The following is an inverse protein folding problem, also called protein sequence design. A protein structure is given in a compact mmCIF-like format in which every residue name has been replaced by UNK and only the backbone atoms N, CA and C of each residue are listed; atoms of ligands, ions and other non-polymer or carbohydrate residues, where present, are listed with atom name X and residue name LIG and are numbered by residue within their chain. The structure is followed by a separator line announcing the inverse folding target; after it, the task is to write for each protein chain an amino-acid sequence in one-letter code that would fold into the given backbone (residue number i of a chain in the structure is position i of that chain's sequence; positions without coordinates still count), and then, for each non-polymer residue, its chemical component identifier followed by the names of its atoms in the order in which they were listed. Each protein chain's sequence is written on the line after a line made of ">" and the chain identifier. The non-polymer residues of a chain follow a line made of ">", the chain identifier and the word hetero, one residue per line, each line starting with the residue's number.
data_IF_135468891481
#
_entry.id   IF_135468891481
#
_cell.length_a   1.000
_cell.length_b   1.000
_cell.length_c   1.000
_cell.angle_alpha   90.00
_cell.angle_beta   90.00
_cell.angle_gamma   90.00
#
_symmetry.space_group_name_H-M   'P 1'
#
loop_
_entity.id
_entity.type
_entity.pdbx_description
1 polymer ?
#
# COMPACT_ATOMS: atom_id res chain seq x y z
N UNK A 1 -6.73 4.79 3.21
CA UNK A 1 -6.46 6.53 3.19
C UNK A 1 -6.61 6.92 4.35
N UNK A 2 -5.54 7.87 4.49
CA UNK A 2 -5.29 8.44 6.16
C UNK A 2 -6.63 9.02 6.85
N UNK A 3 -6.76 8.83 8.05
CA UNK A 3 -6.98 8.63 9.23
C UNK A 3 -8.31 7.46 9.19
N UNK A 4 -8.06 6.50 8.49
CA UNK A 4 -8.72 5.27 8.11
C UNK A 4 -8.30 4.13 9.39
N UNK A 5 -9.27 3.35 9.89
CA UNK A 5 -8.15 1.87 10.50
C UNK A 5 -7.68 0.84 9.35
N UNK A 6 -8.11 1.02 8.33
CA UNK A 6 -7.00 -0.04 7.65
C UNK A 6 -5.62 0.84 6.84
N UNK A 7 -5.27 2.04 7.34
CA UNK A 7 -4.14 2.59 6.94
C UNK A 7 -2.95 2.82 7.69
N UNK A 8 -1.98 2.12 6.83
CA UNK A 8 -1.20 1.92 7.61
C UNK A 8 0.39 2.41 7.41
N UNK A 9 1.82 1.51 7.54
CA UNK A 9 2.76 1.10 6.92
C UNK A 9 2.72 0.98 5.15
N UNK A 10 1.85 0.04 5.13
CA UNK A 10 2.23 -0.64 3.32
C UNK A 10 1.35 0.33 2.93
N UNK A 11 0.68 1.36 3.22
CA UNK A 11 -0.42 2.37 2.66
C UNK A 11 0.55 3.41 2.18
N UNK A 12 1.72 3.80 3.34
CA UNK A 12 2.74 5.03 3.16
C UNK A 12 3.62 4.59 1.73
N UNK A 13 4.31 3.37 2.43
CA UNK A 13 5.44 2.60 1.88
C UNK A 13 5.53 2.34 0.44
N UNK A 14 4.22 1.64 0.14
CA UNK A 14 3.59 1.75 -1.31
C UNK A 14 3.08 3.20 -2.10
N UNK A 15 2.77 3.95 -1.74
CA UNK A 15 2.72 4.87 -2.44
C UNK A 15 4.04 6.11 -2.83
N UNK A 16 5.31 5.55 -1.95
CA UNK A 16 6.26 6.39 -2.31
C UNK A 16 6.75 5.94 -3.43
N UNK A 17 6.55 5.06 -3.82
CA UNK A 17 6.68 4.42 -5.58
C UNK A 17 5.70 4.26 -6.43
N UNK A 18 4.35 4.46 -6.37
CA UNK A 18 3.29 4.26 -7.19
C UNK A 18 2.46 5.11 -6.93
N UNK A 19 1.33 5.24 -7.72
CA UNK A 19 0.30 5.76 -7.42
C UNK A 19 -1.20 4.38 -7.32
N UNK A 20 -0.95 4.16 -5.59
CA UNK A 20 -1.86 2.51 -5.40
C UNK A 20 -3.69 2.78 -4.87
N UNK A 21 -4.18 2.34 -5.92
CA UNK A 21 -5.68 2.25 -5.70
C UNK A 21 -6.23 0.64 -5.50
N UNK A 22 -7.10 0.46 -5.11
CA UNK A 22 -8.13 -0.58 -5.39
C UNK A 22 -8.98 -0.57 -6.63
N UNK A 23 -8.68 -1.59 -7.06
CA UNK A 23 -8.98 -1.70 -8.64
C UNK A 23 -9.94 -2.98 -8.31
N UNK A 24 -10.53 -3.54 -8.02
CA UNK A 24 -11.55 -4.41 -7.30
C UNK A 24 -11.28 -5.29 -6.27
N UNK A 25 -12.66 -6.55 -6.30
CA UNK A 25 -12.62 -7.55 -5.61
C UNK A 25 -12.29 -9.21 -6.60
N UNK A 26 -11.57 -9.89 -5.82
CA UNK A 26 -12.21 -10.97 -6.48
C UNK A 26 -12.79 -12.06 -5.66
N UNK A 27 -13.79 -12.67 -6.17
CA UNK A 27 -14.33 -13.64 -5.46
C UNK A 27 -13.95 -14.86 -4.87
N UNK A 28 -14.15 -16.18 -3.79
CA UNK A 28 -13.46 -16.99 -3.79
C UNK A 28 -13.44 -18.38 -4.91
N UNK A 29 -14.82 -17.96 -5.55
CA UNK A 29 -15.42 -19.47 -6.52
C UNK A 29 -14.63 -19.47 -7.71
N UNK A 30 -13.55 -18.34 -7.87
CA UNK A 30 -12.84 -18.25 -9.16
C UNK A 30 -11.36 -19.26 -8.89
N UNK A 31 -11.16 -20.08 -7.94
CA UNK A 31 -9.76 -20.42 -7.28
C UNK A 31 -9.99 -21.67 -6.84
N UNK A 32 -8.89 -22.47 -7.28
CA UNK A 32 -9.27 -24.57 -6.33
C UNK A 32 -7.82 -24.42 -5.91
N UNK A 33 -7.79 -25.15 -4.97
CA UNK A 33 -8.95 -25.27 -4.00
C UNK A 33 -9.44 -23.47 -3.63
N UNK A 34 -10.94 -23.07 -3.25
CA UNK A 34 -11.07 -22.03 -2.52
C UNK A 34 -10.37 -21.74 -1.25
N UNK A 35 -10.03 -20.08 -0.81
CA UNK A 35 -9.21 -19.41 -0.20
C UNK A 35 -9.94 -19.29 1.27
N UNK A 36 -9.97 -19.38 2.59
CA UNK A 36 -10.20 -18.87 3.49
C UNK A 36 -10.36 -17.39 3.69
N UNK A 37 -9.79 -16.50 2.64
CA UNK A 37 -9.69 -14.97 3.20
C UNK A 37 -10.14 -14.75 1.47
N UNK A 38 -10.79 -13.29 1.66
CA UNK A 38 -10.99 -12.64 0.45
C UNK A 38 -9.87 -11.77 -0.30
N UNK A 39 -9.75 -11.74 -1.69
CA UNK A 39 -8.52 -11.28 -2.45
C UNK A 39 -9.17 -9.76 -3.01
N UNK A 40 -8.41 -9.11 -3.15
CA UNK A 40 -8.47 -7.80 -3.47
C UNK A 40 -7.30 -7.52 -4.66
N UNK A 41 -8.15 -6.84 -5.71
CA UNK A 41 -7.08 -6.26 -6.74
C UNK A 41 -6.78 -4.93 -6.55
N UNK A 42 -5.30 -4.53 -6.53
CA UNK A 42 -4.54 -3.61 -6.57
C UNK A 42 -3.67 -2.95 -7.65
N UNK A 43 -4.12 -1.80 -7.94
CA UNK A 43 -3.36 -1.30 -9.09
C UNK A 43 -2.42 -0.50 -8.64
N UNK A 44 -1.08 -0.85 -8.69
CA UNK A 44 0.26 0.04 -8.89
C UNK A 44 0.87 0.32 -10.15
N UNK A 45 0.30 2.20 -10.41
CA UNK A 45 0.94 3.04 -11.37
C UNK A 45 2.18 3.56 -10.90
N UNK A 46 3.31 2.62 -11.69
CA UNK A 46 4.67 3.44 -11.03
C UNK A 46 5.19 4.80 -11.61
N UNK A 47 5.12 6.02 -10.45
CA UNK A 47 5.45 7.11 -10.71
C UNK A 47 6.72 7.41 -11.58
N UNK A 48 6.19 8.56 -12.45
CA UNK A 48 6.96 8.45 -13.84
C UNK A 48 8.03 9.56 -13.45
N UNK A 49 8.39 10.29 -11.99
CA UNK A 49 9.15 11.13 -11.52
C UNK A 49 9.47 10.61 -9.94
N UNK A 50 10.64 10.74 -9.06
CA UNK A 50 10.70 10.45 -7.99
C UNK A 50 10.04 12.27 -7.09
N UNK A 51 9.40 11.64 -5.97
CA UNK A 51 8.88 12.38 -4.87
C UNK A 51 9.68 13.51 -4.93
N UNK A 52 9.47 14.82 -4.89
CA UNK A 52 10.10 15.93 -4.73
C UNK A 52 9.94 16.11 -3.30
N UNK A 53 11.29 15.73 -2.32
CA UNK A 53 11.61 15.75 -1.22
C UNK A 53 13.13 15.94 -1.01
N UNK A 54 13.51 16.20 0.39
CA UNK A 54 15.16 16.77 0.36
C UNK A 54 15.70 15.31 1.03
N UNK A 55 14.35 14.58 1.96
CA UNK A 55 14.37 13.39 2.64
C UNK A 55 14.84 12.40 1.70
N UNK A 56 15.55 11.46 2.25
CA UNK A 56 15.98 10.30 1.52
C UNK A 56 15.12 9.30 2.30
N UNK A 57 14.84 8.20 1.08
CA UNK A 57 13.65 7.03 1.53
C UNK A 57 14.14 6.31 3.08
N UNK A 58 15.27 6.56 3.55
CA UNK A 58 15.33 5.27 4.55
C UNK A 58 15.31 6.75 5.89
N UNK A 59 15.32 7.69 5.67
CA UNK A 59 14.62 9.01 6.60
C UNK A 59 12.91 8.72 6.97
N UNK A 60 12.81 8.69 5.92
CA UNK A 60 11.03 8.80 5.39
C UNK A 60 10.87 7.28 5.99
N UNK A 61 11.00 6.37 5.68
CA UNK A 61 11.02 4.95 5.71
C UNK A 61 10.92 4.91 7.69
N UNK A 62 12.10 5.16 7.98
CA UNK A 62 12.59 5.26 9.38
C UNK A 62 11.44 5.89 9.93
N UNK A 63 11.08 7.24 10.02
CA UNK A 63 9.41 7.80 10.52
C UNK A 63 8.50 7.15 10.07
N UNK A 64 8.26 6.62 9.10
CA UNK A 64 7.14 5.49 8.81
C UNK A 64 6.59 4.76 10.42
N UNK A 65 8.07 3.66 9.72
CA UNK A 65 8.21 2.92 10.80
C UNK A 65 7.80 3.08 12.58
N UNK A 66 8.30 4.33 13.36
CA UNK A 66 8.08 4.66 14.20
C UNK A 66 6.78 5.06 14.42
N UNK A 67 6.69 6.05 13.78
CA UNK A 67 4.95 6.17 13.67
C UNK A 67 3.88 5.34 14.09
N UNK A 68 4.33 4.41 13.10
CA UNK A 68 3.08 3.09 13.24
C UNK A 68 3.43 2.22 14.14
N UNK A 69 4.18 2.21 15.37
CA UNK A 69 4.80 1.05 16.33
C UNK A 69 4.41 1.08 17.63
N UNK A 70 2.46 1.71 17.63
CA UNK A 70 2.22 1.69 18.67
C UNK A 70 0.88 0.78 18.56
#
# INVERSE_FOLDING_TARGET
>A
RPGNKVYGVPSVKANWYADVKRAGAIGRNVFWPAPNVDSGLVSLVRRTEPLATKASRAEVFAVVDAAFAQ
#
